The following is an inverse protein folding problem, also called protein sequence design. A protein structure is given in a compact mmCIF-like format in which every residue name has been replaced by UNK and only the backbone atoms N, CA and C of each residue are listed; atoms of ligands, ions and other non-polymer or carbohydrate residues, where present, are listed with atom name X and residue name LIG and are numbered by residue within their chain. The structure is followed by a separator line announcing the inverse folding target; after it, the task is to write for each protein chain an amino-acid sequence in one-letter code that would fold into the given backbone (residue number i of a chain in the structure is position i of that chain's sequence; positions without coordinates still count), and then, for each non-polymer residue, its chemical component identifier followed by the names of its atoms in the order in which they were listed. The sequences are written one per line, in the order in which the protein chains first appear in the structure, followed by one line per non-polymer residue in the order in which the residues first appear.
data_IF_444127077537
#
_entry.id   IF_444127077537
#
_cell.length_a   1.000
_cell.length_b   1.000
_cell.length_c   1.000
_cell.angle_alpha   90.00
_cell.angle_beta   90.00
_cell.angle_gamma   90.00
#
_symmetry.space_group_name_H-M   'P 1'
#
loop_
_entity.id
_entity.type
_entity.pdbx_description
1 polymer ?
#
# COMPACT_ATOMS: atom_id res chain seq x y z
N UNK A 1 9.11 -9.68 -9.17
CA UNK A 1 8.82 -11.40 -9.04
C UNK A 1 9.54 -11.63 -8.17
N UNK A 2 10.88 -11.50 -7.78
CA UNK A 2 11.44 -11.84 -6.24
C UNK A 2 11.28 -11.46 -5.45
N UNK A 3 11.04 -9.98 -5.18
CA UNK A 3 10.19 -9.09 -4.13
C UNK A 3 8.94 -9.95 -3.71
N UNK A 4 7.92 -9.92 -4.81
CA UNK A 4 6.69 -10.43 -4.46
C UNK A 4 6.66 -12.46 -4.06
N UNK A 5 7.51 -13.02 -3.93
CA UNK A 5 7.94 -14.28 -3.63
C UNK A 5 8.35 -14.33 -2.39
N UNK A 6 9.24 -13.31 -2.29
CA UNK A 6 10.17 -13.63 -0.73
C UNK A 6 9.00 -12.93 0.26
N UNK A 7 8.13 -11.67 -0.18
CA UNK A 7 6.93 -11.55 0.77
C UNK A 7 6.17 -12.20 1.23
N UNK A 8 5.73 -12.71 0.09
CA UNK A 8 4.50 -13.99 -0.10
C UNK A 8 4.82 -14.93 1.07
N UNK A 9 6.41 -15.35 1.06
CA UNK A 9 6.95 -16.42 1.98
C UNK A 9 7.06 -15.97 3.64
N UNK A 10 7.63 -14.81 3.63
CA UNK A 10 7.37 -14.37 4.83
C UNK A 10 6.04 -14.32 5.18
N UNK A 11 5.19 -13.86 4.67
CA UNK A 11 3.96 -13.21 5.01
C UNK A 11 3.32 -15.18 5.76
N UNK A 12 3.49 -16.07 5.11
CA UNK A 12 3.22 -17.11 4.63
C UNK A 12 3.49 -18.08 6.99
N UNK A 13 4.97 -17.60 6.51
CA UNK A 13 5.53 -18.24 7.69
C UNK A 13 5.01 -17.58 9.11
N UNK A 14 5.01 -16.28 9.00
CA UNK A 14 4.58 -15.45 10.18
C UNK A 14 3.48 -15.80 10.54
N UNK A 15 2.62 -16.29 9.56
CA UNK A 15 0.78 -17.07 9.55
C UNK A 15 0.92 -17.81 10.31
N UNK A 16 1.72 -18.73 10.20
CA UNK A 16 2.03 -20.24 10.85
C UNK A 16 2.63 -20.21 11.90
N UNK A 17 3.52 -19.34 12.27
CA UNK A 17 4.28 -19.17 13.26
C UNK A 17 3.58 -18.46 14.47
N UNK A 18 2.24 -17.51 14.38
CA UNK A 18 1.33 -17.20 15.24
C UNK A 18 0.07 -18.29 15.31
N UNK A 19 -0.57 -18.94 14.18
CA UNK A 19 -1.24 -20.17 14.45
C UNK A 19 -0.95 -20.81 15.85
N UNK A 20 0.57 -21.21 15.41
CA UNK A 20 0.81 -22.36 16.08
C UNK A 20 1.18 -21.74 17.91
N UNK A 21 0.99 -20.55 17.81
CA UNK A 21 1.32 -19.82 19.59
C UNK A 21 -0.42 -19.61 19.92
N UNK A 22 -1.45 -19.61 19.56
CA UNK A 22 -2.69 -19.47 20.18
C UNK A 22 -4.08 -19.89 19.34
N UNK A 23 -4.95 -20.24 19.75
CA UNK A 23 -6.23 -20.64 19.23
C UNK A 23 -6.60 -19.71 18.40
N UNK A 24 -7.27 -19.77 17.15
CA UNK A 24 -7.64 -18.60 16.24
C UNK A 24 -8.39 -17.88 16.85
N UNK A 25 -9.50 -18.15 17.90
CA UNK A 25 -10.48 -17.26 18.51
C UNK A 25 -10.21 -16.35 19.50
N UNK A 26 -8.88 -15.87 19.37
CA UNK A 26 -8.34 -15.35 20.75
C UNK A 26 -8.15 -14.23 19.94
N UNK A 27 -7.53 -14.41 18.50
CA UNK A 27 -6.89 -13.46 17.83
C UNK A 27 -8.18 -12.24 17.48
N UNK A 28 -9.59 -12.41 17.23
CA UNK A 28 -10.50 -11.94 16.95
C UNK A 28 -10.78 -10.80 18.04
N UNK A 29 -10.68 -11.20 19.33
CA UNK A 29 -10.21 -9.87 20.53
C UNK A 29 -8.63 -8.93 20.81
N UNK A 30 -7.92 -9.53 19.93
CA UNK A 30 -7.01 -8.58 20.11
C UNK A 30 -6.50 -7.53 18.29
N UNK A 31 -7.66 -6.57 18.11
CA UNK A 31 -7.77 -6.08 17.14
C UNK A 31 -6.58 -4.97 16.33
N UNK A 32 -5.73 -4.59 17.61
CA UNK A 32 -4.71 -3.54 17.30
C UNK A 32 -3.19 -3.72 17.72
N UNK A 33 -3.34 -4.98 18.19
CA UNK A 33 -1.40 -5.45 18.31
C UNK A 33 -1.36 -7.04 18.53
N UNK A 34 -1.93 -7.60 18.41
CA UNK A 34 -2.45 -9.15 18.69
C UNK A 34 -0.56 -10.18 18.11
N UNK A 35 -0.20 -9.73 17.19
CA UNK A 35 1.32 -10.38 17.43
C UNK A 35 2.26 -10.19 18.17
N UNK A 36 2.46 -8.82 18.75
CA UNK A 36 3.11 -8.01 19.88
C UNK A 36 2.67 -8.61 21.59
N UNK A 37 1.05 -9.05 21.13
CA UNK A 37 0.97 -9.30 22.80
C UNK A 37 1.30 -11.34 22.61
N UNK A 38 1.20 -11.56 21.29
CA UNK A 38 1.47 -12.85 21.54
C UNK A 38 2.90 -12.83 21.98
N UNK A 39 3.84 -12.29 21.60
CA UNK A 39 5.38 -12.27 21.62
C UNK A 39 5.49 -12.10 23.16
N UNK A 40 4.88 -11.66 23.79
CA UNK A 40 5.14 -10.95 25.04
C UNK A 40 4.30 -12.30 25.91
N UNK A 41 3.57 -13.21 25.69
CA UNK A 41 2.74 -14.70 26.04
C UNK A 41 3.61 -15.49 25.85
N UNK A 42 4.35 -15.49 24.39
CA UNK A 42 5.17 -16.17 24.50
C UNK A 42 6.72 -16.04 24.83
N UNK A 43 7.30 -15.49 24.86
CA UNK A 43 8.39 -14.73 25.51
C UNK A 43 8.80 -14.44 26.72
N UNK A 44 7.53 -14.71 27.41
CA UNK A 44 7.54 -14.04 28.73
C UNK A 44 8.39 -13.01 29.31
N UNK A 45 8.27 -12.21 28.11
CA UNK A 45 9.27 -10.85 28.36
C UNK A 45 9.18 -9.84 27.37
N UNK A 46 8.71 -8.41 27.85
CA UNK A 46 8.70 -7.56 26.93
C UNK A 46 9.63 -6.88 25.63
N UNK A 47 10.94 -7.66 25.98
CA UNK A 47 12.04 -6.91 25.37
C UNK A 47 11.22 -7.35 23.16
N UNK A 48 10.76 -8.51 23.40
CA UNK A 48 10.42 -8.68 21.91
C UNK A 48 9.48 -7.98 21.17
N UNK A 49 8.29 -8.11 22.02
CA UNK A 49 7.12 -6.93 21.50
C UNK A 49 7.33 -5.67 21.31
N UNK A 50 8.63 -4.79 22.33
CA UNK A 50 8.92 -3.58 21.80
C UNK A 50 9.72 -3.62 20.83
N UNK A 51 10.68 -3.85 20.28
CA UNK A 51 11.29 -4.51 19.18
C UNK A 51 10.25 -4.31 18.02
N UNK A 52 9.68 -5.58 18.12
CA UNK A 52 8.27 -5.41 16.81
C UNK A 52 7.41 -4.25 16.92
N UNK A 53 6.99 -3.39 17.77
CA UNK A 53 6.27 -2.80 17.88
C UNK A 53 6.87 -1.61 17.32
N UNK A 54 7.81 -1.27 17.69
CA UNK A 54 9.09 -0.20 17.20
C UNK A 54 9.29 -0.29 15.73
N UNK A 55 9.43 -1.70 15.17
CA UNK A 55 9.96 -1.86 13.55
C UNK A 55 8.22 -1.43 12.97
N UNK A 56 7.39 -2.08 13.43
CA UNK A 56 6.23 -1.88 12.77
C UNK A 56 5.71 -0.37 12.79
N UNK A 57 6.19 0.53 13.69
CA UNK A 57 5.70 1.96 13.62
C UNK A 57 6.83 2.74 12.41
N UNK A 58 7.82 2.52 12.42
CA UNK A 58 9.21 2.93 11.53
C UNK A 58 8.45 2.45 10.03
N UNK A 59 7.53 1.37 10.09
CA UNK A 59 7.53 0.88 8.65
C UNK A 59 5.98 1.38 8.84
N UNK A 60 5.19 1.40 9.31
CA UNK A 60 3.82 2.23 8.38
C UNK A 60 4.34 3.96 8.38
N UNK A 61 5.07 4.10 9.24
CA UNK A 61 5.28 5.55 8.49
C UNK A 61 6.00 5.88 7.30
N UNK A 62 7.40 5.02 6.99
CA UNK A 62 7.82 4.90 5.61
C UNK A 62 7.30 4.68 4.46
N UNK A 63 5.87 3.62 4.70
CA UNK A 63 4.84 3.01 3.85
C UNK A 63 3.44 4.29 3.58
N UNK A 64 3.49 5.34 4.98
CA UNK A 64 2.79 6.35 4.80
C UNK A 64 3.43 7.21 3.80
N UNK A 65 4.36 7.55 3.77
CA UNK A 65 5.38 8.30 3.01
C UNK A 65 5.39 8.41 1.66
N UNK A 66 5.54 6.86 1.53
CA UNK A 66 5.78 6.41 0.12
C UNK A 66 4.37 6.44 -0.84
N UNK A 67 3.62 6.76 -0.07
CA UNK A 67 1.57 6.30 -0.40
C UNK A 67 1.63 7.68 -0.67
N UNK A 68 1.44 8.77 0.07
CA UNK A 68 1.13 10.19 0.05
C UNK A 68 1.95 10.80 -1.08
N UNK A 69 3.59 10.56 -1.43
CA UNK A 69 4.49 11.03 -2.63
C UNK A 69 3.45 10.40 -3.76
N UNK A 70 3.41 9.13 -3.81
CA UNK A 70 2.64 8.58 -5.03
C UNK A 70 1.20 8.98 -5.23
N UNK A 71 0.72 9.32 -4.44
CA UNK A 71 -0.70 10.36 -4.72
C UNK A 71 -0.56 11.43 -5.38
N UNK A 72 0.31 12.51 -4.78
CA UNK A 72 1.00 13.71 -5.05
C UNK A 72 0.77 13.34 -6.52
N UNK A 73 1.74 12.55 -7.24
CA UNK A 73 2.73 12.29 -8.43
C UNK A 73 1.75 12.12 -9.41
N UNK A 74 0.44 11.37 -9.09
CA UNK A 74 -0.76 10.82 -9.82
C UNK A 74 -1.59 12.25 -9.70
N UNK A 75 -1.87 13.21 -8.96
CA UNK A 75 -2.70 14.45 -9.07
C UNK A 75 -1.96 15.17 -9.47
N UNK A 76 -0.27 15.31 -10.20
CA UNK A 76 0.67 16.30 -10.35
C UNK A 76 0.59 15.50 -12.04
N UNK A 77 0.62 14.60 -12.62
CA UNK A 77 0.32 14.22 -13.50
C UNK A 77 -0.90 14.00 -14.24
N UNK A 78 -2.16 13.77 -13.60
CA UNK A 78 -3.23 14.38 -14.09
C UNK A 78 -3.85 15.81 -14.35
N UNK A 79 -3.05 16.90 -13.52
CA UNK A 79 -2.89 18.05 -13.79
C UNK A 79 -2.09 18.67 -15.06
N UNK A 80 -1.35 17.94 -14.97
CA UNK A 80 -0.37 18.23 -16.53
C UNK A 80 -0.69 17.30 -17.85
N UNK A 81 -2.08 16.67 -18.06
CA UNK A 81 -2.44 15.68 -18.63
C UNK A 81 -3.87 16.70 -18.82
N UNK A 82 -4.01 17.23 -18.75
CA UNK A 82 -5.49 18.88 -18.11
C UNK A 82 -6.63 18.05 -17.84
N UNK A 83 -6.71 16.76 -16.94
CA UNK A 83 -7.32 16.47 -16.40
C UNK A 83 -8.28 16.90 -15.34
N UNK A 84 -7.45 17.83 -14.55
CA UNK A 84 -7.58 18.42 -13.53
C UNK A 84 -7.54 19.78 -13.96
N UNK A 85 -7.75 21.14 -12.83
CA UNK A 85 -7.57 22.64 -13.15
C UNK A 85 -5.94 22.54 -13.12
N UNK A 86 -5.10 23.18 -13.92
CA UNK A 86 -3.90 23.94 -13.93
C UNK A 86 -3.16 24.22 -12.68
N UNK A 87 -3.69 24.68 -11.91
CA UNK A 87 -3.42 24.68 -10.34
C UNK A 87 -2.33 23.13 -9.73
N UNK A 88 -2.91 21.93 -9.86
CA UNK A 88 -2.44 20.65 -9.55
C UNK A 88 -1.17 20.41 -10.57
N UNK A 89 -1.12 21.04 -11.74
CA UNK A 89 0.14 20.71 -12.57
C UNK A 89 1.27 22.16 -11.67
N UNK A 90 1.02 23.11 -10.96
CA UNK A 90 1.85 23.96 -10.38
C UNK A 90 2.95 22.97 -8.94
N UNK A 91 4.30 23.25 -9.91
CA UNK A 91 5.19 23.14 -8.80
C UNK A 91 5.60 24.80 -8.10
N UNK A 92 6.48 24.23 -7.02
CA UNK A 92 6.78 25.34 -6.37
C UNK A 92 7.99 25.53 -7.09
N UNK A 93 8.79 26.58 -7.19
CA UNK A 93 9.85 27.33 -8.02
C UNK A 93 11.45 27.12 -7.49
N UNK A 94 10.96 27.05 -6.28
CA UNK A 94 12.20 26.84 -5.31
C UNK A 94 12.40 24.96 -4.94
N UNK A 95 11.57 24.29 -4.77
CA UNK A 95 11.77 23.04 -4.15
C UNK A 95 11.37 21.91 -5.37
N UNK A 96 11.03 22.42 -6.60
CA UNK A 96 10.34 21.76 -7.58
C UNK A 96 9.44 20.21 -7.10
N UNK A 97 8.62 21.10 -6.21
CA UNK A 97 7.71 19.83 -5.63
C UNK A 97 6.06 20.37 -5.66
N UNK A 98 5.08 19.21 -5.93
CA UNK A 98 3.60 20.20 -6.23
C UNK A 98 2.93 20.61 -4.89
N UNK A 99 3.55 21.29 -3.56
CA UNK A 99 3.76 21.32 -1.83
C UNK A 99 2.13 21.46 -2.17
N UNK A 100 1.00 22.27 -3.00
CA UNK A 100 -0.06 22.57 -2.77
C UNK A 100 -0.65 21.21 -2.56
N UNK A 101 -0.16 19.79 -3.65
CA UNK A 101 -0.65 18.53 -3.81
C UNK A 101 -0.54 18.13 -2.30
N UNK A 102 0.59 17.91 -2.37
CA UNK A 102 1.01 17.38 -0.96
C UNK A 102 -0.09 17.56 0.07
N UNK A 103 -0.35 19.24 0.50
CA UNK A 103 -0.69 19.50 1.85
C UNK A 103 -2.68 18.93 1.38
N UNK A 104 -2.79 19.34 0.21
CA UNK A 104 -4.31 18.76 0.26
C UNK A 104 -4.48 17.03 0.09
N UNK A 105 -3.63 16.19 0.02
CA UNK A 105 -3.37 14.70 0.28
C UNK A 105 -3.39 14.80 1.49
N UNK A 106 -2.60 14.89 2.07
CA UNK A 106 -2.02 14.91 3.45
C UNK A 106 -3.62 15.56 4.69
N UNK A 107 -4.46 16.29 4.76
CA UNK A 107 -5.55 17.04 4.89
C UNK A 107 -6.45 16.00 4.47
N UNK A 108 -6.58 15.17 3.29
CA UNK A 108 -7.72 14.66 3.16
C UNK A 108 -7.86 13.76 3.85
N UNK A 109 -6.08 12.95 3.52
CA UNK A 109 -6.07 11.50 4.13
C UNK A 109 -5.98 11.27 6.02
N UNK A 110 -5.75 12.85 6.64
CA UNK A 110 -5.91 12.51 8.01
C UNK A 110 -7.19 13.16 8.43
N UNK A 111 -8.00 13.49 7.40
CA UNK A 111 -9.43 13.77 7.70
C UNK A 111 -10.40 12.14 8.18
N UNK A 112 -9.90 11.25 6.22
CA UNK A 112 -10.46 10.46 6.12
C UNK A 112 -10.07 8.83 7.38
N UNK A 113 -8.52 9.26 8.57
CA UNK A 113 -8.21 8.32 8.77
C UNK A 113 -9.41 8.78 10.52
N UNK A 114 -8.83 10.01 10.21
CA UNK A 114 -9.64 10.38 11.73
C UNK A 114 -11.56 9.94 11.91
N UNK A 115 -11.84 10.23 10.96
CA UNK A 115 -13.65 9.91 10.70
C UNK A 115 -13.85 8.50 10.88
N UNK A 116 -13.24 7.29 9.79
CA UNK A 116 -13.58 6.48 9.13
C UNK A 116 -13.23 5.07 9.66
N UNK A 117 -13.94 3.91 9.84
CA UNK A 117 -13.28 2.93 10.89
C UNK A 117 -11.87 2.26 10.04
N UNK A 118 -10.35 1.60 10.69
CA UNK A 118 -9.97 0.88 9.49
C UNK A 118 -10.46 -0.11 8.10
N UNK A 119 -11.41 -1.11 8.93
CA UNK A 119 -12.05 -2.08 7.81
C UNK A 119 -12.35 -1.33 7.07
N UNK A 120 -13.80 -0.62 7.01
CA UNK A 120 -13.94 -0.04 6.34
C UNK A 120 -12.59 0.63 4.96
N UNK A 121 -11.77 1.37 5.50
CA UNK A 121 -11.00 1.55 4.96
C UNK A 121 -10.45 0.49 3.89
N UNK A 122 -10.02 -0.68 4.73
CA UNK A 122 -9.24 -1.39 3.99
C UNK A 122 -10.02 -2.40 3.23
N UNK A 123 -11.34 -2.50 3.02
CA UNK A 123 -11.97 -2.59 2.34
C UNK A 123 -12.25 -1.96 1.17
N UNK A 124 -12.32 -1.03 0.98
CA UNK A 124 -12.03 0.43 0.26
C UNK A 124 -11.44 0.72 -1.11
N UNK A 125 -9.93 0.15 -0.13
CA UNK A 125 -8.37 0.28 -0.57
C UNK A 125 -8.68 -1.59 -1.63
N UNK A 126 -9.14 -2.44 -0.84
CA UNK A 126 -8.94 -3.58 -1.49
C UNK A 126 -10.05 -3.71 -2.67
N UNK A 127 -11.24 -3.18 -2.99
CA UNK A 127 -11.90 -2.98 -4.11
C UNK A 127 -11.41 -2.31 -4.78
N UNK A 128 -10.69 -0.79 -4.90
CA UNK A 128 -9.79 -0.30 -5.73
C UNK A 128 -8.98 -0.34 -6.51
N UNK A 129 -8.21 -1.23 -5.73
CA UNK A 129 -6.94 -1.61 -6.17
C UNK A 129 -7.17 -3.24 -6.98
N UNK A 130 -8.07 -4.00 -6.50
CA UNK A 130 -8.35 -5.24 -7.34
C UNK A 130 -9.27 -4.63 -8.89
N UNK A 131 -9.71 -3.40 -9.02
CA UNK A 131 -10.19 -3.22 -9.85
C UNK A 131 -9.36 -2.30 -11.00
N UNK A 132 -8.16 -1.19 -10.19
CA UNK A 132 -7.31 -1.09 -10.94
C UNK A 132 -6.53 -2.42 -11.75
N UNK A 133 -6.32 -3.17 -11.00
CA UNK A 133 -5.60 -4.72 -11.33
C UNK A 133 -6.41 -5.09 -12.72
N UNK A 134 -7.45 -4.89 -12.59
CA UNK A 134 -8.53 -5.73 -13.89
C UNK A 134 -8.16 -4.81 -14.87
N UNK A 135 -8.42 -3.37 -14.83
CA UNK A 135 -8.37 -2.55 -15.67
C UNK A 135 -7.18 -2.51 -16.13
N UNK A 136 -5.95 -2.25 -15.57
CA UNK A 136 -4.37 -2.65 -16.18
C UNK A 136 -4.41 -4.36 -17.04
N UNK A 137 -4.56 -5.33 -16.23
CA UNK A 137 -4.35 -6.86 -17.02
C UNK A 137 -5.45 -6.98 -18.25
N UNK A 138 -6.54 -6.05 -18.40
CA UNK A 138 -7.30 -5.92 -19.72
C UNK A 138 -6.61 -4.88 -20.68
N UNK A 139 -6.23 -4.13 -19.92
CA UNK A 139 -5.21 -2.88 -21.22
C UNK A 139 -4.17 -3.57 -21.75
N UNK A 140 -3.32 -4.63 -21.00
CA UNK A 140 -2.63 -5.51 -21.61
C UNK A 140 -2.99 -6.12 -22.83
N UNK A 141 -3.95 -6.67 -22.29
CA UNK A 141 -4.42 -7.66 -23.42
C UNK A 141 -5.17 -6.97 -24.77
N UNK A 142 -5.75 -5.40 -24.30
CA UNK A 142 -6.06 -4.68 -25.39
C UNK A 142 -4.84 -4.38 -26.24
N UNK A 143 -3.95 -3.88 -25.61
CA UNK A 143 -2.78 -3.04 -26.11
C UNK A 143 -2.16 -4.33 -27.25
N UNK A 144 -2.35 -5.60 -27.03
CA UNK A 144 -1.58 -6.93 -27.51
C UNK A 144 -2.17 -7.21 -29.20
N UNK A 145 -2.75 -6.91 -28.58
CA UNK A 145 -4.18 -6.88 -30.53
C UNK A 145 -3.80 -5.39 -31.22
N UNK A 146 -3.69 -4.45 -30.55
CA UNK A 146 -3.99 -3.33 -31.02
C UNK A 146 -2.32 -2.43 -31.84
N UNK A 147 -1.29 -3.03 -30.95
CA UNK A 147 0.08 -2.87 -31.00
C UNK A 147 0.81 -3.65 -30.92
N UNK A 148 1.05 -4.87 -31.55
CA UNK A 148 1.76 -5.97 -31.88
C UNK A 148 2.93 -5.07 -32.25
N UNK A 149 3.00 -4.38 -32.86
CA UNK A 149 4.84 -4.13 -33.39
C UNK A 149 5.67 -3.57 -32.36
N UNK A 150 5.10 -3.43 -31.26
CA UNK A 150 5.80 -2.12 -30.09
C UNK A 150 6.67 -2.67 -30.03
N UNK A 151 7.86 -2.54 -29.75
CA UNK A 151 9.18 -3.02 -28.80
C UNK A 151 9.00 -3.32 -27.37
N UNK A 152 8.68 -4.44 -27.02
CA UNK A 152 9.06 -4.91 -25.34
C UNK A 152 9.46 -5.45 -24.70
N UNK A 153 10.65 -4.51 -23.45
CA UNK A 153 11.49 -4.89 -23.23
C UNK A 153 11.65 -6.08 -22.31
N UNK A 154 10.35 -6.07 -21.62
CA UNK A 154 9.83 -7.35 -20.67
C UNK A 154 8.24 -7.70 -21.43
N UNK A 155 8.23 -8.89 -21.53
CA UNK A 155 6.72 -9.86 -21.95
C UNK A 155 6.11 -10.74 -20.95
N UNK A 156 4.85 -10.48 -20.89
CA UNK A 156 4.60 -11.43 -20.03
C UNK A 156 4.69 -12.77 -20.52
N UNK A 157 4.65 -14.41 -20.15
CA UNK A 157 4.98 -15.43 -20.21
C UNK A 157 3.85 -16.26 -21.07
N UNK A 158 2.67 -15.88 -20.30
CA UNK A 158 1.36 -16.29 -21.28
C UNK A 158 0.88 -16.36 -22.44
N UNK A 159 1.20 -15.34 -23.35
CA UNK A 159 0.71 -14.67 -24.65
C UNK A 159 1.88 -14.85 -25.13
N UNK A 160 3.02 -15.64 -25.17
CA UNK A 160 4.05 -16.00 -26.26
C UNK A 160 3.31 -16.86 -27.58
#
# INVERSE_FOLDING_TARGET
MAALVVVTGVYVLVAFAALGTQPWQLFERQEEAGLATILDNVTHGTWASTILAAGAVISIFTVTLVTLYGQTRILFAMGRDGLLPARFAAVNPRTQTPVSNTVIVAIAASILAAVVPLDRLADMVSIGTLTAFIVVSVGVIILRVREPDLPRGFGSPVTR
#
